data_IF_518875123819
#
_entry.id   IF_518875123819
#
_cell.length_a   1.000
_cell.length_b   1.000
_cell.length_c   1.000
_cell.angle_alpha   90.00
_cell.angle_beta   90.00
_cell.angle_gamma   90.00
#
_symmetry.space_group_name_H-M   'P 1'
#
loop_
_entity.id
_entity.type
_entity.pdbx_description
1 polymer ?
#
# COMPACT_ATOMS: atom_id res chain seq x y z
N UNK A 1 7.89 -0.75 -16.79
CA UNK A 1 7.75 -1.48 -16.55
C UNK A 1 9.05 -1.63 -15.20
N UNK A 2 8.33 -1.54 -13.63
CA UNK A 2 9.52 -1.55 -12.65
C UNK A 2 10.45 -3.09 -12.77
N UNK A 3 11.55 -2.97 -12.49
CA UNK A 3 12.59 -3.90 -12.43
C UNK A 3 11.90 -5.38 -11.54
N UNK A 4 12.38 -6.64 -11.34
CA UNK A 4 12.17 -7.07 -11.26
C UNK A 4 12.02 -7.28 -9.72
N UNK A 5 13.36 -7.01 -8.98
CA UNK A 5 13.89 -6.59 -7.62
C UNK A 5 13.01 -5.81 -7.10
N UNK A 6 12.05 -4.40 -7.86
CA UNK A 6 11.13 -3.69 -7.10
C UNK A 6 9.79 -4.27 -7.24
N UNK A 7 9.64 -5.52 -7.80
CA UNK A 7 8.34 -6.26 -7.99
C UNK A 7 8.65 -7.29 -5.97
N UNK A 8 10.15 -7.83 -6.08
CA UNK A 8 10.03 -8.90 -5.33
C UNK A 8 10.47 -7.97 -3.90
N UNK A 9 10.90 -6.74 -3.78
CA UNK A 9 10.89 -5.94 -2.66
C UNK A 9 9.76 -5.69 -2.16
N UNK A 10 8.73 -5.06 -2.88
CA UNK A 10 7.20 -5.18 -2.60
C UNK A 10 6.40 -6.14 -2.05
N UNK A 11 6.33 -7.88 -2.67
CA UNK A 11 6.26 -8.92 -1.99
C UNK A 11 6.86 -9.39 -0.70
N UNK A 12 8.01 -9.05 -0.67
CA UNK A 12 8.89 -9.27 0.93
C UNK A 12 8.12 -8.65 2.27
N UNK A 13 7.46 -7.32 1.65
CA UNK A 13 7.11 -6.81 2.62
C UNK A 13 5.36 -6.76 3.04
N UNK A 14 5.04 -7.04 1.86
CA UNK A 14 3.52 -7.73 1.93
C UNK A 14 3.32 -9.20 2.29
N UNK A 15 4.41 -9.88 2.32
CA UNK A 15 4.52 -11.42 2.84
C UNK A 15 4.77 -11.73 4.52
N UNK A 16 5.12 -10.37 4.63
CA UNK A 16 5.69 -10.69 6.16
C UNK A 16 4.43 -8.99 7.04
N UNK A 17 4.03 -8.58 6.60
CA UNK A 17 2.63 -7.72 6.93
C UNK A 17 2.73 -6.33 7.18
N UNK A 18 4.11 -6.29 6.39
CA UNK A 18 4.34 -4.62 6.70
C UNK A 18 3.59 -3.90 5.83
N UNK A 19 2.22 -3.71 5.82
CA UNK A 19 1.66 -3.27 4.86
C UNK A 19 1.63 -1.76 4.86
N UNK A 20 2.37 -1.18 6.16
CA UNK A 20 1.96 0.52 6.23
C UNK A 20 3.27 0.77 5.43
N UNK A 21 4.48 -0.12 5.67
CA UNK A 21 5.63 0.41 5.01
C UNK A 21 6.22 -0.05 3.31
N UNK A 22 4.80 -0.91 2.99
CA UNK A 22 4.49 -1.15 1.61
C UNK A 22 3.79 0.11 0.81
N UNK A 23 3.15 0.78 1.72
CA UNK A 23 2.20 1.73 1.04
C UNK A 23 3.04 2.98 0.78
N UNK A 24 3.49 3.11 2.05
CA UNK A 24 4.54 4.13 2.17
C UNK A 24 5.67 4.46 1.02
N UNK A 25 6.34 2.96 0.51
CA UNK A 25 7.58 3.29 -0.19
C UNK A 25 7.28 2.69 -2.03
N UNK A 26 5.62 2.57 -2.47
CA UNK A 26 5.48 2.25 -3.25
C UNK A 26 4.21 2.95 -3.63
N UNK A 27 3.29 3.78 -2.74
CA UNK A 27 2.20 4.27 -3.56
C UNK A 27 2.45 5.91 -3.76
N UNK A 28 2.02 6.08 -4.70
CA UNK A 28 1.93 8.10 -4.55
C UNK A 28 0.79 8.29 -3.84
N UNK A 29 1.46 9.78 -3.26
CA UNK A 29 0.52 11.05 -2.88
C UNK A 29 -0.59 10.97 -3.02
N UNK A 30 -1.38 10.64 -3.56
CA UNK A 30 -2.84 10.75 -4.41
C UNK A 30 -3.57 9.07 -4.79
N UNK A 31 -2.50 8.20 -4.02
CA UNK A 31 -3.17 7.04 -4.21
C UNK A 31 -4.33 6.75 -3.80
N UNK A 32 -5.14 5.98 -4.86
CA UNK A 32 -6.54 5.63 -4.32
C UNK A 32 -6.22 3.91 -3.69
N UNK A 33 -7.11 3.49 -2.53
CA UNK A 33 -7.39 2.00 -2.29
C UNK A 33 -9.18 1.80 -2.43
N UNK A 34 -9.69 0.76 -2.64
CA UNK A 34 -10.59 0.28 -2.36
C UNK A 34 -10.79 -0.90 -2.10
N UNK A 35 -11.48 -1.40 -0.45
CA UNK A 35 -11.46 -2.59 -0.15
C UNK A 35 -12.92 -3.26 -1.08
N UNK A 36 -12.82 -4.52 -1.25
CA UNK A 36 -14.47 -4.99 -2.10
C UNK A 36 -15.40 -4.62 -1.40
N UNK A 37 -16.45 -4.01 -1.78
CA UNK A 37 -17.83 -3.72 -1.90
C UNK A 37 -17.66 -1.83 -0.77
N UNK A 38 -16.62 -1.72 -0.53
CA UNK A 38 -16.66 -0.53 0.25
C UNK A 38 -16.34 0.75 -0.49
N UNK A 39 -16.57 2.31 -0.02
CA UNK A 39 -16.16 3.58 -1.17
C UNK A 39 -14.98 3.34 -0.87
N UNK A 40 -13.82 3.72 -2.17
CA UNK A 40 -12.69 4.30 -2.29
C UNK A 40 -12.12 5.29 -1.25
N UNK A 41 -10.54 4.61 -0.55
CA UNK A 41 -10.35 5.74 0.38
C UNK A 41 -9.35 6.46 -0.76
N UNK A 42 -8.98 7.79 -0.52
CA UNK A 42 -7.87 8.61 -0.78
C UNK A 42 -6.72 8.98 -0.10
N UNK A 43 -5.66 9.45 -1.01
CA UNK A 43 -4.28 9.74 -0.29
C UNK A 43 -3.26 8.74 0.36
N UNK A 44 -2.64 8.66 -0.14
CA UNK A 44 -1.44 7.66 0.48
C UNK A 44 -1.23 7.50 2.53
N UNK A 45 -1.56 9.37 3.66
CA UNK A 45 -1.50 9.74 4.49
C UNK A 45 -2.59 8.84 4.75
N UNK A 46 -3.94 8.75 4.06
CA UNK A 46 -5.09 8.06 4.69
C UNK A 46 -5.14 6.74 4.73
N UNK A 47 -4.33 6.05 3.71
CA UNK A 47 -4.54 4.62 3.52
C UNK A 47 -3.65 4.06 4.70
N UNK A 48 -2.41 4.71 5.00
CA UNK A 48 -1.64 4.45 6.02
C UNK A 48 -2.35 4.35 7.53
N UNK A 49 -3.21 5.29 7.49
CA UNK A 49 -4.04 5.78 8.54
C UNK A 49 -4.83 4.42 8.83
N UNK A 50 -5.67 4.06 8.04
CA UNK A 50 -6.66 3.01 7.45
C UNK A 50 -5.45 1.57 8.55
N UNK A 51 -4.43 1.26 7.52
CA UNK A 51 -4.30 0.28 7.19
C UNK A 51 -3.36 0.07 9.05
N UNK A 52 -2.77 0.97 9.95
CA UNK A 52 -2.53 0.60 11.04
C UNK A 52 -3.66 0.41 12.18
N UNK A 53 -5.13 0.57 11.74
CA UNK A 53 -6.26 0.09 12.56
C UNK A 53 -6.41 -0.96 12.49
N UNK A 54 -6.21 -1.70 11.15
CA UNK A 54 -6.12 -3.02 10.79
C UNK A 54 -5.55 -4.08 11.52
#
# INVERSE_FOLDING_TARGET
MPSRETVERFIDLVSQNRHVDAIEAFYADDATMQDNNQAPRFGRANLMEHQRQA
#
